data_IF_307815106382
#
_entry.id   IF_307815106382
#
_cell.length_a   1.000
_cell.length_b   1.000
_cell.length_c   1.000
_cell.angle_alpha   90.00
_cell.angle_beta   90.00
_cell.angle_gamma   90.00
#
_symmetry.space_group_name_H-M   'P 1'
#
loop_
_entity.id
_entity.type
_entity.pdbx_description
1 polymer ?
#
# COMPACT_ATOMS: atom_id res chain seq x y z
N UNK A 1 13.10 -11.44 -17.17
CA UNK A 1 12.21 -11.02 -18.43
C UNK A 1 11.85 -9.08 -18.01
N UNK A 2 11.86 -8.63 -19.09
CA UNK A 2 10.71 -7.16 -18.52
C UNK A 2 9.46 -7.56 -17.87
N UNK A 3 9.49 -6.73 -17.08
CA UNK A 3 8.14 -6.43 -15.99
C UNK A 3 7.12 -6.25 -17.18
N UNK A 4 5.94 -6.86 -17.55
CA UNK A 4 4.75 -7.28 -18.17
C UNK A 4 4.26 -6.00 -17.90
N UNK A 5 4.58 -5.23 -16.52
CA UNK A 5 3.74 -3.89 -16.19
C UNK A 5 5.06 -2.58 -16.56
N UNK A 6 4.03 -1.86 -16.78
CA UNK A 6 4.65 -0.46 -17.40
C UNK A 6 4.33 0.69 -16.22
N UNK A 7 4.54 1.52 -16.16
CA UNK A 7 3.91 3.24 -15.79
C UNK A 7 3.55 4.10 -16.77
N UNK A 8 2.41 4.97 -16.37
CA UNK A 8 1.95 6.07 -17.02
C UNK A 8 1.87 6.83 -15.93
N UNK A 9 3.23 8.55 -16.29
CA UNK A 9 2.88 9.25 -15.24
C UNK A 9 2.20 10.52 -16.12
N UNK A 10 1.19 11.41 -15.01
CA UNK A 10 0.41 12.29 -15.68
C UNK A 10 1.14 13.68 -14.87
N UNK A 11 1.15 14.52 -15.68
CA UNK A 11 1.59 15.71 -14.30
C UNK A 11 2.82 15.74 -13.71
N UNK A 12 3.75 16.45 -12.99
CA UNK A 12 4.69 16.49 -12.66
C UNK A 12 4.54 16.12 -11.05
N UNK A 13 5.63 15.28 -10.86
CA UNK A 13 5.40 14.44 -9.02
C UNK A 13 5.32 15.80 -8.05
N UNK A 14 5.02 15.45 -7.05
CA UNK A 14 5.05 16.28 -5.87
C UNK A 14 3.66 17.65 -6.59
N UNK A 15 2.64 17.14 -7.58
CA UNK A 15 1.83 18.38 -8.25
C UNK A 15 0.01 17.97 -7.48
N UNK A 16 -0.98 18.23 -7.33
CA UNK A 16 -2.49 18.08 -7.43
C UNK A 16 -2.74 17.54 -8.28
N UNK A 17 -1.73 17.22 -9.48
CA UNK A 17 -1.97 16.89 -10.95
C UNK A 17 -1.79 15.26 -11.35
N UNK A 18 -0.45 15.46 -10.16
CA UNK A 18 0.15 14.14 -10.55
C UNK A 18 -0.72 12.88 -10.23
N UNK A 19 -0.61 12.00 -11.26
CA UNK A 19 -1.12 10.63 -11.69
C UNK A 19 0.05 9.56 -11.94
N UNK A 20 -0.21 8.22 -11.19
CA UNK A 20 0.49 7.26 -12.15
C UNK A 20 -0.06 6.25 -12.17
N UNK A 21 -0.72 5.85 -13.48
CA UNK A 21 -1.50 4.66 -13.75
C UNK A 21 -0.45 4.03 -14.05
N UNK A 22 -0.89 2.04 -13.42
CA UNK A 22 -0.27 0.87 -14.40
C UNK A 22 -0.93 0.82 -15.83
N UNK A 23 -0.14 0.36 -16.56
CA UNK A 23 0.16 -0.20 -17.74
C UNK A 23 0.17 -1.71 -17.73
N UNK A 24 -0.41 -2.18 -18.81
CA UNK A 24 -0.45 -3.45 -19.01
C UNK A 24 -0.19 -3.38 -20.71
N UNK A 25 1.13 -3.60 -21.60
CA UNK A 25 1.07 -3.90 -22.88
C UNK A 25 0.71 -2.61 -23.48
N UNK A 26 1.28 -1.22 -22.72
CA UNK A 26 0.57 -0.18 -23.01
C UNK A 26 -1.05 0.56 -22.77
N UNK A 27 -1.78 -0.62 -22.43
CA UNK A 27 -3.04 -0.21 -21.80
C UNK A 27 -3.19 0.14 -20.24
N UNK A 28 -3.94 1.47 -19.66
CA UNK A 28 -3.88 1.93 -18.38
C UNK A 28 -4.87 0.48 -17.97
N UNK A 29 -4.68 0.01 -17.09
CA UNK A 29 -5.54 -0.92 -15.86
C UNK A 29 -6.01 -0.59 -14.50
N UNK A 30 -6.93 -1.00 -14.25
CA UNK A 30 -6.95 -0.88 -12.79
C UNK A 30 -5.77 -0.85 -11.76
N UNK A 31 -5.18 0.12 -10.98
CA UNK A 31 -4.26 -0.88 -9.75
C UNK A 31 -4.97 -1.51 -8.69
N UNK A 32 -5.77 -1.02 -8.45
CA UNK A 32 -7.08 -1.81 -7.42
C UNK A 32 -7.07 -2.99 -8.28
N UNK A 33 -8.07 -3.19 -9.47
CA UNK A 33 -9.01 -4.22 -9.50
C UNK A 33 -7.94 -5.06 -11.05
N UNK A 34 -7.52 -4.91 -11.60
CA UNK A 34 -6.84 -5.41 -12.85
C UNK A 34 -5.87 -6.14 -12.35
N UNK A 35 -4.93 -5.90 -11.86
CA UNK A 35 -3.20 -6.49 -11.34
C UNK A 35 -3.85 -7.88 -10.66
N UNK A 36 -3.39 -8.89 -11.09
CA UNK A 36 -3.98 -10.42 -10.28
C UNK A 36 -2.75 -10.02 -8.57
N UNK A 37 -4.08 -10.34 -7.59
CA UNK A 37 -3.76 -10.95 -6.29
C UNK A 37 -2.32 -11.58 -6.51
N UNK A 38 -1.94 -12.61 -7.30
CA UNK A 38 -1.22 -13.68 -7.08
C UNK A 38 -0.53 -13.90 -8.60
N UNK A 39 0.90 -13.51 -8.24
CA UNK A 39 1.63 -13.83 -9.63
C UNK A 39 2.21 -15.23 -9.41
N UNK A 40 2.05 -16.30 -8.65
CA UNK A 40 1.88 -17.49 -8.56
C UNK A 40 1.52 -18.25 -7.52
N UNK A 41 0.73 -18.65 -7.63
CA UNK A 41 -0.69 -18.86 -6.99
C UNK A 41 0.21 -20.49 -6.05
N UNK A 42 0.43 -21.08 -6.84
CA UNK A 42 1.59 -22.52 -6.55
C UNK A 42 2.31 -22.07 -5.39
N UNK A 43 3.13 -21.73 -5.58
CA UNK A 43 4.25 -20.85 -5.35
C UNK A 43 3.71 -19.53 -4.02
N UNK A 44 2.64 -19.64 -3.98
CA UNK A 44 2.20 -18.23 -2.70
C UNK A 44 3.30 -17.13 -2.83
N UNK A 45 3.33 -16.53 -4.25
CA UNK A 45 3.94 -15.52 -4.84
C UNK A 45 2.61 -14.25 -5.62
N UNK A 46 2.86 -12.88 -4.42
CA UNK A 46 2.16 -12.14 -4.89
C UNK A 46 2.32 -11.15 -5.58
N UNK A 47 1.76 -10.23 -6.16
CA UNK A 47 2.12 -8.84 -6.57
C UNK A 47 1.26 -7.89 -5.75
N UNK A 48 2.58 -6.92 -5.55
CA UNK A 48 2.85 -5.92 -5.00
C UNK A 48 2.86 -4.55 -5.73
N UNK A 49 1.67 -3.53 -5.06
CA UNK A 49 1.68 -2.57 -5.96
C UNK A 49 2.96 -1.34 -5.52
N UNK A 50 3.71 -0.68 -5.46
CA UNK A 50 4.43 0.01 -4.75
C UNK A 50 4.18 1.40 -4.84
N UNK A 51 3.50 2.55 -3.65
CA UNK A 51 2.94 3.44 -3.71
C UNK A 51 4.01 4.85 -3.67
N UNK A 52 4.91 4.18 -2.11
CA UNK A 52 5.44 4.90 -1.59
C UNK A 52 6.92 4.32 -1.48
N UNK A 53 7.92 5.11 -2.41
CA UNK A 53 9.47 4.63 -2.29
C UNK A 53 9.95 4.94 -1.02
N UNK A 54 10.73 3.92 -0.35
CA UNK A 54 11.60 4.06 1.22
C UNK A 54 12.37 5.28 1.09
N UNK A 55 12.19 6.07 2.15
CA UNK A 55 12.87 7.29 2.24
C UNK A 55 12.26 8.87 1.83
N UNK A 56 11.03 8.37 1.19
CA UNK A 56 10.18 9.52 0.55
C UNK A 56 9.10 9.90 1.57
N UNK A 57 8.71 10.70 1.16
CA UNK A 57 7.44 11.74 2.73
C UNK A 57 6.21 11.83 1.98
N UNK A 58 6.43 11.44 0.43
CA UNK A 58 4.72 11.71 -0.56
C UNK A 58 3.90 10.69 0.01
N UNK A 59 2.58 11.24 0.38
CA UNK A 59 1.81 10.35 0.69
C UNK A 59 1.07 10.07 -0.63
N UNK A 60 1.33 9.04 -0.90
CA UNK A 60 1.30 8.47 -2.45
C UNK A 60 0.05 7.64 -2.35
N UNK A 61 -1.27 7.41 -2.76
CA UNK A 61 -1.87 6.23 -2.55
C UNK A 61 -2.44 5.60 -4.12
N UNK A 62 -3.11 4.27 -4.30
CA UNK A 62 -4.47 4.32 -4.90
C UNK A 62 -5.37 5.04 -4.50
N UNK A 63 -5.89 5.31 -5.76
CA UNK A 63 -6.82 6.23 -5.66
C UNK A 63 -8.33 5.18 -5.82
N UNK A 64 -8.98 5.21 -4.37
CA UNK A 64 -10.31 4.43 -4.32
C UNK A 64 -11.21 5.06 -5.50
N UNK A 65 -11.33 6.56 -5.65
CA UNK A 65 -12.47 7.49 -6.25
C UNK A 65 -12.31 7.35 -7.65
N UNK A 66 -10.91 7.16 -8.00
CA UNK A 66 -10.48 8.04 -10.10
C UNK A 66 -11.10 6.75 -10.99
N UNK A 67 -11.06 7.05 -12.13
CA UNK A 67 -11.44 6.07 -12.80
C UNK A 67 -10.23 4.96 -13.14
N UNK A 68 -9.61 3.88 -13.32
CA UNK A 68 -8.88 3.16 -13.23
C UNK A 68 -7.76 3.36 -11.90
N UNK A 69 -8.10 4.11 -10.66
CA UNK A 69 -7.34 3.89 -9.44
C UNK A 69 -5.92 4.28 -9.67
N UNK A 70 -6.05 5.06 -10.59
CA UNK A 70 -4.31 5.64 -10.52
C UNK A 70 -3.52 6.20 -8.89
N UNK A 71 -2.29 5.61 -8.76
CA UNK A 71 -1.66 6.66 -7.46
C UNK A 71 -1.88 7.92 -8.02
N UNK A 72 -2.46 8.34 -6.57
CA UNK A 72 -2.22 10.25 -6.65
C UNK A 72 -1.38 10.73 -5.27
N UNK A 73 -1.26 11.58 -5.06
CA UNK A 73 -0.97 12.02 -3.53
C UNK A 73 -1.97 12.55 -3.01
N UNK A 74 -2.45 11.97 -1.66
CA UNK A 74 -3.25 12.39 -1.05
C UNK A 74 -3.07 13.76 -0.39
N UNK A 75 -4.72 14.56 0.04
CA UNK A 75 -4.49 16.02 0.22
C UNK A 75 -5.21 16.29 1.08
N UNK A 76 -4.56 17.09 2.06
CA UNK A 76 -5.00 17.77 3.13
C UNK A 76 -5.43 19.08 3.46
N UNK A 77 -6.05 19.59 3.60
CA UNK A 77 -7.09 20.79 3.51
C UNK A 77 -6.19 21.66 2.55
N UNK A 78 -6.41 21.09 1.28
CA UNK A 78 -6.00 21.20 0.09
C UNK A 78 -4.59 21.96 -0.16
N UNK A 79 -4.19 20.79 0.66
CA UNK A 79 -2.57 21.26 -0.10
C UNK A 79 -2.00 19.64 0.10
N UNK A 80 -0.76 19.38 -0.80
CA UNK A 80 -0.40 17.98 -0.62
C UNK A 80 0.30 17.39 0.60
N UNK A 81 -0.79 16.08 0.93
CA UNK A 81 -0.24 15.34 2.04
C UNK A 81 1.42 15.13 2.36
N UNK A 82 2.04 15.32 2.97
CA UNK A 82 3.96 14.87 3.22
C UNK A 82 3.89 14.59 4.67
N UNK A 83 4.09 12.58 4.42
CA UNK A 83 4.72 12.45 6.12
C UNK A 83 5.85 12.82 6.84
N UNK A 84 5.77 13.28 8.14
CA UNK A 84 6.94 14.32 8.45
C UNK A 84 7.86 13.17 9.23
N UNK A 85 9.45 13.21 8.97
CA UNK A 85 10.93 12.68 9.28
C UNK A 85 10.45 12.78 10.64
N UNK A 86 10.06 11.10 11.71
CA UNK A 86 10.17 11.19 12.98
C UNK A 86 11.44 10.20 13.23
N UNK A 87 12.36 11.16 13.84
CA UNK A 87 13.66 10.52 14.13
C UNK A 87 13.65 9.57 15.12
N UNK A 88 13.98 8.37 14.90
CA UNK A 88 15.59 8.21 13.40
C UNK A 88 14.87 8.33 12.29
N UNK A 89 13.65 7.87 12.26
CA UNK A 89 13.01 7.46 10.86
C UNK A 89 13.06 8.40 9.44
N UNK A 90 13.73 8.38 8.68
CA UNK A 90 13.40 9.38 7.40
C UNK A 90 12.43 8.85 6.49
N UNK A 91 11.22 9.76 5.96
CA UNK A 91 10.21 9.51 5.51
C UNK A 91 9.80 7.94 6.09
N UNK A 92 9.03 7.10 4.89
CA UNK A 92 8.82 5.94 5.22
C UNK A 92 9.81 4.98 4.92
N UNK A 93 10.35 3.90 5.86
CA UNK A 93 11.18 3.46 6.55
C UNK A 93 11.01 1.47 5.35
N UNK A 94 10.03 1.76 4.15
CA UNK A 94 9.97 0.45 3.37
C UNK A 94 9.65 0.68 2.29
N UNK A 95 9.90 -0.03 1.34
CA UNK A 95 8.26 0.54 0.16
C UNK A 95 7.53 0.21 0.80
N UNK A 96 6.85 0.98 0.24
CA UNK A 96 5.06 1.04 1.05
C UNK A 96 4.23 0.70 -0.48
N UNK A 97 3.43 0.02 0.23
CA UNK A 97 1.84 -0.33 -1.55
C UNK A 97 1.16 -0.90 -0.72
N UNK A 98 0.41 -1.68 -1.73
CA UNK A 98 -0.77 -2.46 -1.26
C UNK A 98 -1.05 -3.42 -2.15
N UNK A 99 -1.61 -4.82 -1.44
CA UNK A 99 -2.21 -5.70 -2.29
C UNK A 99 -3.27 -5.63 -3.42
N UNK A 100 -3.08 -5.51 -4.51
CA UNK A 100 -4.19 -5.34 -5.58
C UNK A 100 -5.40 -6.41 -5.20
N UNK A 101 -6.70 -6.15 -5.80
CA UNK A 101 -8.04 -7.65 -5.35
C UNK A 101 -7.88 -8.22 -3.78
N UNK A 102 -7.47 -6.99 -2.62
CA UNK A 102 -7.99 -6.99 -1.49
C UNK A 102 -8.56 -5.58 -0.87
N UNK A 103 -9.13 -5.89 0.28
CA UNK A 103 -10.28 -4.62 0.85
C UNK A 103 -10.69 -4.68 1.91
N UNK A 104 -9.99 -3.77 3.04
CA UNK A 104 -10.60 -3.84 4.19
C UNK A 104 -11.98 -3.50 4.58
N UNK A 105 -12.92 -4.26 4.58
CA UNK A 105 -14.52 -3.63 4.58
C UNK A 105 -14.77 -3.00 5.75
N UNK A 106 -14.92 -1.48 5.04
CA UNK A 106 -15.82 -0.65 6.64
C UNK A 106 -17.07 -1.15 6.83
N UNK A 107 -17.69 -1.81 6.15
CA UNK A 107 -18.96 -2.58 7.01
C UNK A 107 -18.99 -3.72 7.92
N UNK A 108 -17.43 -4.98 7.71
CA UNK A 108 -17.58 -5.73 8.96
C UNK A 108 -16.60 -5.05 9.97
N UNK A 109 -16.77 -5.46 11.36
CA UNK A 109 -16.32 -5.72 12.55
C UNK A 109 -14.81 -6.81 12.43
N UNK A 110 -13.64 -6.63 12.55
CA UNK A 110 -12.71 -7.46 12.71
C UNK A 110 -12.57 -7.68 14.19
N UNK A 111 -12.93 -9.18 14.23
CA UNK A 111 -13.27 -9.74 15.81
C UNK A 111 -11.40 -9.51 16.90
N UNK A 112 -10.08 -9.56 15.48
CA UNK A 112 -8.95 -8.74 16.39
C UNK A 112 -9.05 -7.54 16.88
N UNK A 113 -9.25 -6.65 16.28
CA UNK A 113 -9.21 -5.37 16.24
C UNK A 113 -10.10 -4.74 16.93
N UNK A 114 -11.21 -5.49 17.14
CA UNK A 114 -12.83 -5.15 17.24
C UNK A 114 -13.04 -3.50 16.56
N UNK A 115 -12.58 -3.07 15.73
CA UNK A 115 -12.33 -1.98 14.76
C UNK A 115 -13.34 -2.48 13.38
N UNK A 116 -13.78 -1.63 12.57
CA UNK A 116 -13.84 -1.56 11.23
C UNK A 116 -12.85 -1.61 10.53
N UNK A 117 -12.75 -2.18 8.76
CA UNK A 117 -11.93 -1.89 8.09
C UNK A 117 -11.44 -0.78 7.68
N UNK A 118 -10.58 0.10 7.22
CA UNK A 118 -10.43 1.36 6.77
C UNK A 118 -10.63 1.74 5.34
N UNK A 119 -11.78 0.47 4.39
CA UNK A 119 -11.78 0.90 3.36
C UNK A 119 -10.53 1.10 2.13
N UNK A 120 -9.59 0.69 2.38
CA UNK A 120 -8.10 0.55 1.45
C UNK A 120 -8.28 -0.78 1.12
N UNK A 121 -7.05 -1.18 0.20
CA UNK A 121 -6.25 -2.38 0.03
C UNK A 121 -5.91 -2.59 0.91
N UNK A 122 -5.51 -3.84 1.00
CA UNK A 122 -4.62 -4.33 2.43
C UNK A 122 -3.19 -3.98 2.01
N UNK A 123 -2.39 -3.13 2.99
CA UNK A 123 -1.37 -2.19 2.86
C UNK A 123 -0.10 -3.58 3.40
N UNK A 124 1.25 -3.06 2.66
CA UNK A 124 2.14 -3.84 2.23
C UNK A 124 3.15 -2.46 3.04
N UNK A 125 4.06 -3.86 3.49
CA UNK A 125 5.54 -3.05 4.15
C UNK A 125 6.57 -3.82 3.30
N UNK A 126 7.53 -3.80 2.40
CA UNK A 126 8.36 -4.54 1.35
C UNK A 126 10.03 -4.31 1.65
N UNK A 127 10.26 -5.30 2.31
CA UNK A 127 11.80 -4.95 3.66
C UNK A 127 12.71 -5.20 2.42
N UNK A 128 13.39 -5.30 1.58
CA UNK A 128 14.25 -5.56 0.52
C UNK A 128 15.14 -4.44 0.25
N UNK A 129 16.43 -4.82 0.03
CA UNK A 129 17.31 -4.03 0.10
C UNK A 129 17.09 -2.72 -0.95
N UNK A 130 16.52 -3.22 -2.27
CA UNK A 130 16.24 -2.16 -3.23
C UNK A 130 15.41 -0.86 -2.75
N UNK A 131 15.42 0.14 -3.20
CA UNK A 131 14.15 1.14 -2.99
C UNK A 131 13.61 1.30 -4.38
N UNK A 132 12.29 0.93 -4.25
CA UNK A 132 11.02 0.38 -5.61
C UNK A 132 10.81 1.95 -6.03
N UNK A 133 9.90 2.12 -6.84
CA UNK A 133 9.55 2.66 -7.82
C UNK A 133 7.64 3.22 -7.60
N UNK A 134 7.37 4.41 -7.18
CA UNK A 134 5.92 4.42 -7.33
C UNK A 134 5.25 3.81 -8.43
N UNK A 135 4.52 3.25 -8.36
CA UNK A 135 3.43 2.51 -10.13
C UNK A 135 4.18 0.86 -10.22
N UNK A 136 5.17 0.76 -9.05
CA UNK A 136 5.73 -0.86 -9.51
C UNK A 136 4.84 -1.72 -8.94
N UNK A 137 5.07 -2.79 -9.95
CA UNK A 137 4.49 -4.14 -9.73
C UNK A 137 5.74 -4.89 -9.07
N UNK A 138 5.86 -5.51 -7.67
CA UNK A 138 6.79 -6.45 -7.44
C UNK A 138 6.21 -7.88 -6.65
N UNK A 139 6.89 -8.75 -6.93
CA UNK A 139 6.62 -10.12 -7.02
C UNK A 139 7.06 -10.61 -5.67
N UNK A 140 6.45 -10.90 -4.39
CA UNK A 140 6.57 -10.42 -3.36
C UNK A 140 6.36 -12.12 -2.37
N UNK A 141 6.73 -12.04 -1.07
CA UNK A 141 6.63 -13.17 -0.95
C UNK A 141 6.37 -12.61 0.87
N UNK A 142 5.10 -13.11 1.60
CA UNK A 142 4.92 -12.82 2.62
C UNK A 142 5.56 -13.44 3.96
N UNK A 143 5.64 -12.57 4.78
CA UNK A 143 6.70 -13.28 6.14
C UNK A 143 5.84 -13.18 7.25
N UNK A 144 4.63 -12.15 7.34
CA UNK A 144 4.00 -11.76 8.70
C UNK A 144 3.16 -10.40 8.48
N UNK A 145 2.45 -10.13 9.33
CA UNK A 145 1.34 -9.29 9.45
C UNK A 145 1.24 -8.74 10.86
N UNK A 146 0.71 -6.93 11.00
CA UNK A 146 1.11 -6.45 12.07
C UNK A 146 -1.03 -5.63 12.59
N UNK A 147 -1.27 -6.07 13.14
CA UNK A 147 -2.71 -5.33 13.40
C UNK A 147 -2.93 -3.67 14.17
N UNK A 148 -2.53 -2.91 13.05
CA UNK A 148 -2.70 -1.45 13.30
C UNK A 148 -4.03 -0.73 13.52
N UNK A 149 -4.17 -0.62 14.77
CA UNK A 149 -5.49 0.55 14.79
C UNK A 149 -5.28 1.94 14.53
N UNK A 150 -5.91 2.56 13.44
CA UNK A 150 -5.25 3.95 12.60
C UNK A 150 -6.35 4.49 12.78
N UNK A 151 -6.49 5.59 13.82
CA UNK A 151 -7.85 6.34 13.94
C UNK A 151 -9.11 5.51 14.46
N UNK A 152 -8.76 5.09 14.50
CA UNK A 152 -9.96 3.69 15.50
C UNK A 152 -10.72 2.49 14.38
N UNK A 153 -9.98 2.23 13.26
CA UNK A 153 -10.17 1.85 11.87
C UNK A 153 -8.79 0.36 12.18
N UNK A 154 -8.99 -0.84 11.56
CA UNK A 154 -8.13 -2.71 10.87
C UNK A 154 -8.30 -1.30 10.09
N UNK A 155 -6.39 -1.56 10.56
CA UNK A 155 -5.61 -1.23 9.19
C UNK A 155 -4.07 -2.21 9.67
N UNK A 156 -4.92 -3.14 8.70
CA UNK A 156 -3.62 -4.60 8.75
C UNK A 156 -2.30 -4.22 7.90
N UNK A 157 -0.88 -4.19 8.47
CA UNK A 157 0.50 -3.95 8.15
C UNK A 157 1.29 -4.99 7.64
N UNK A 158 0.83 -6.04 6.12
CA UNK A 158 1.83 -6.87 5.93
C UNK A 158 3.60 -6.62 6.05
N UNK A 159 3.54 -7.89 6.11
CA UNK A 159 5.54 -7.60 6.12
C UNK A 159 5.67 -8.71 4.80
N UNK A 160 6.68 -8.13 3.99
CA UNK A 160 6.90 -9.14 2.91
C UNK A 160 8.35 -8.96 2.45
N UNK A 161 8.75 -9.52 1.11
CA UNK A 161 10.17 -9.10 0.96
C UNK A 161 10.01 -10.01 -0.31
N UNK A 162 11.01 -8.77 -1.69
CA UNK A 162 10.90 -9.20 -2.96
C UNK A 162 11.36 -10.43 -3.58
N UNK A 163 10.81 -11.53 -3.81
CA UNK A 163 11.39 -12.80 -4.50
C UNK A 163 12.49 -12.33 -4.75
N UNK A 164 13.15 -11.14 -5.58
CA UNK A 164 14.30 -11.09 -6.13
C UNK A 164 15.43 -10.62 -5.13
N UNK A 165 15.05 -10.22 -4.05
CA UNK A 165 16.32 -10.09 -2.90
C UNK A 165 16.91 -10.57 -2.63
N UNK A 166 18.49 -10.32 -2.32
CA UNK A 166 19.63 -11.21 -1.68
C UNK A 166 19.32 -12.32 -0.64
N UNK A 167 18.24 -11.63 0.01
CA UNK A 167 17.93 -12.24 1.40
C UNK A 167 16.88 -13.32 1.45
N UNK A 168 15.88 -13.07 0.16
CA UNK A 168 14.48 -13.54 0.20
C UNK A 168 14.52 -15.12 0.47
N UNK A 169 16.12 -16.10 -0.16
CA UNK A 169 15.68 -17.41 0.11
C UNK A 169 16.26 -17.73 1.66
N UNK A 170 16.63 -16.73 2.61
CA UNK A 170 16.58 -16.95 3.74
C UNK A 170 15.39 -15.91 4.55
N UNK A 171 14.56 -15.66 4.16
CA UNK A 171 13.57 -15.12 4.56
C UNK A 171 12.14 -15.63 4.52
N UNK A 172 11.69 -16.47 5.22
CA UNK A 172 10.70 -17.55 4.95
C UNK A 172 9.08 -17.40 6.12
N UNK A 173 9.36 -16.85 7.00
CA UNK A 173 8.58 -16.46 8.17
C UNK A 173 9.23 -15.17 8.92
N UNK A 174 8.20 -14.64 9.77
CA UNK A 174 8.45 -13.27 10.78
C UNK A 174 9.73 -13.20 11.87
N UNK A 175 9.58 -14.87 12.55
CA UNK A 175 11.40 -15.06 13.14
C UNK A 175 12.87 -15.00 12.20
N UNK A 176 12.73 -14.98 10.82
CA UNK A 176 13.95 -14.71 10.23
C UNK A 176 13.76 -13.23 9.83
N UNK A 177 12.99 -12.39 10.02
CA UNK A 177 13.05 -10.74 10.10
C UNK A 177 13.70 -10.28 10.95
N UNK A 178 13.37 -10.66 12.24
CA UNK A 178 14.09 -10.31 13.30
C UNK A 178 15.47 -11.23 13.38
N UNK A 179 16.06 -12.74 12.78
CA UNK A 179 17.08 -12.82 12.74
C UNK A 179 18.10 -11.91 11.96
N UNK A 180 17.08 -11.88 10.99
CA UNK A 180 18.18 -11.37 9.40
C UNK A 180 18.65 -9.37 9.54
N UNK A 181 17.60 -9.21 9.59
CA UNK A 181 17.27 -7.44 9.95
C UNK A 181 16.83 -7.01 11.28
N UNK A 182 17.77 -7.42 12.23
CA UNK A 182 17.41 -6.93 14.00
C UNK A 182 16.94 -5.58 13.90
N UNK A 183 15.59 -5.80 14.73
CA UNK A 183 14.85 -4.42 15.27
C UNK A 183 14.33 -3.71 13.95
N UNK A 184 13.78 -4.11 13.00
CA UNK A 184 13.23 -3.58 11.65
C UNK A 184 11.86 -3.93 12.34
N UNK A 185 11.33 -5.07 12.97
CA UNK A 185 10.13 -5.29 13.51
C UNK A 185 9.72 -4.29 14.39
N UNK A 186 10.37 -4.20 15.60
CA UNK A 186 10.65 -2.66 16.39
C UNK A 186 10.40 -1.60 15.98
N UNK A 187 10.66 -1.05 14.70
CA UNK A 187 11.14 0.29 14.01
C UNK A 187 9.62 0.41 13.58
N UNK A 188 9.15 -0.92 13.10
CA UNK A 188 7.95 -0.93 12.41
C UNK A 188 6.86 -0.34 13.43
N UNK A 189 6.79 -0.85 14.41
CA UNK A 189 5.86 -1.05 15.19
C UNK A 189 5.58 1.19 16.25
N UNK A 190 6.79 1.21 16.39
CA UNK A 190 7.10 2.40 16.60
C UNK A 190 6.56 3.66 15.41
N UNK A 191 7.51 3.42 14.36
CA UNK A 191 6.96 4.57 13.22
C UNK A 191 5.19 4.50 12.90
N UNK A 192 4.46 3.26 12.96
CA UNK A 192 2.94 3.52 12.57
C UNK A 192 2.87 4.22 13.90
N UNK A 193 3.28 3.82 14.92
CA UNK A 193 2.53 4.76 16.47
C UNK A 193 2.69 6.09 16.14
N UNK A 194 3.95 6.66 15.72
CA UNK A 194 4.35 8.02 16.02
C UNK A 194 4.23 9.20 14.63
N UNK A 195 3.88 8.34 13.34
CA UNK A 195 3.73 9.08 12.01
C UNK A 195 2.81 10.29 11.98
N UNK A 196 2.17 9.76 12.82
CA UNK A 196 0.88 11.05 12.78
C UNK A 196 0.65 12.03 14.02
N UNK A 197 1.83 11.85 14.74
CA UNK A 197 1.92 12.83 15.79
C UNK A 197 2.34 14.54 15.64
N UNK A 198 3.36 14.57 14.50
CA UNK A 198 3.37 15.56 14.51
C UNK A 198 2.44 16.68 13.11
N UNK A 199 1.20 15.69 12.75
CA UNK A 199 0.29 16.11 12.02
C UNK A 199 -1.14 16.57 13.12
N UNK A 200 -0.54 16.67 14.94
CA UNK A 200 -1.48 16.90 15.58
C UNK A 200 -2.32 15.74 16.18
N UNK A 201 -2.41 14.27 15.15
CA UNK A 201 -3.15 13.23 15.65
C UNK A 201 -2.85 12.49 16.96
N UNK A 202 -3.50 11.70 18.03
CA UNK A 202 -2.64 10.99 19.12
C UNK A 202 -2.07 9.82 18.29
N UNK A 203 -1.19 9.51 19.28
CA UNK A 203 -0.48 8.09 18.96
C UNK A 203 -1.49 6.62 18.96
N UNK A 204 -1.02 6.39 17.30
CA UNK A 204 -1.97 4.95 17.28
C UNK A 204 -1.45 3.31 17.96
N UNK A 205 -2.25 2.70 18.29
CA UNK A 205 -2.19 1.52 18.46
C UNK A 205 -2.43 0.33 18.20
N UNK A 206 -1.68 -0.65 18.53
CA UNK A 206 -1.46 -1.92 17.89
C UNK A 206 -2.35 -3.28 19.11
N UNK A 207 -2.95 -3.95 18.09
CA UNK A 207 -3.62 -5.16 19.20
C UNK A 207 -2.53 -6.08 19.05
N UNK A 208 -3.16 -7.03 19.57
CA UNK A 208 -1.60 -7.71 19.86
C UNK A 208 -0.38 -7.60 20.69
N UNK A 209 -0.66 -6.37 21.51
CA UNK A 209 0.32 -5.58 21.96
C UNK A 209 1.91 -5.18 20.95
N UNK A 210 1.68 -5.34 19.93
CA UNK A 210 2.05 -5.24 18.37
C UNK A 210 2.97 -6.02 18.12
N UNK A 211 2.35 -7.36 18.19
CA UNK A 211 3.30 -8.71 17.85
C UNK A 211 3.35 -8.56 15.85
N UNK A 212 3.50 -8.70 15.56
CA UNK A 212 4.22 -9.04 14.28
C UNK A 212 3.73 -10.68 14.12
N UNK A 213 2.52 -11.19 13.90
CA UNK A 213 1.59 -12.76 13.47
C UNK A 213 2.67 -12.60 12.28
N UNK A 214 2.79 -14.21 12.10
CA UNK A 214 3.79 -14.94 11.34
C UNK A 214 2.71 -15.31 10.05
N UNK A 215 3.51 -15.72 8.94
CA UNK A 215 3.29 -16.16 7.21
C UNK A 215 1.88 -16.52 7.89
N UNK A 216 1.57 -17.39 8.05
CA UNK A 216 -0.06 -18.24 8.11
C UNK A 216 -0.88 -17.49 8.57
N UNK A 217 -0.97 -16.53 9.51
CA UNK A 217 -1.39 -15.81 10.38
C UNK A 217 -1.86 -14.28 9.09
N UNK A 218 -1.16 -14.05 8.58
CA UNK A 218 -0.72 -12.95 7.49
C UNK A 218 -1.75 -13.39 6.16
N UNK A 219 -1.57 -14.99 5.72
CA UNK A 219 -2.08 -14.97 4.42
C UNK A 219 -3.80 -16.05 5.21
N UNK A 220 -4.27 -15.54 5.99
CA UNK A 220 -5.56 -15.63 6.48
C UNK A 220 -6.26 -13.93 6.25
N UNK A 221 -4.98 -13.49 6.72
CA UNK A 221 -5.91 -11.92 6.81
C UNK A 221 -5.94 -11.08 5.49
N UNK A 222 -5.09 -11.78 4.51
CA UNK A 222 -4.80 -11.55 2.76
C UNK A 222 -5.78 -12.20 2.07
N UNK A 223 -6.21 -13.49 2.67
CA UNK A 223 -8.03 -14.13 2.07
C UNK A 223 -9.13 -13.48 2.72
N UNK A 224 -9.30 -12.72 4.17
CA UNK A 224 -10.17 -12.25 4.24
C UNK A 224 -9.98 -11.44 3.66
N UNK A 225 -9.39 -10.22 3.25
CA UNK A 225 -9.27 -9.06 2.25
C UNK A 225 -9.89 -9.54 1.04
N UNK A 226 -9.07 -10.36 0.47
CA UNK A 226 -9.57 -11.10 -0.80
C UNK A 226 -11.15 -10.78 -1.64
N UNK A 227 -11.27 -12.38 -0.44
CA UNK A 227 -13.20 -12.18 -0.27
C UNK A 227 -13.89 -11.10 -0.42
N UNK A 228 -13.40 -10.40 0.93
CA UNK A 228 -14.20 -8.98 0.71
C UNK A 228 -14.23 -7.94 -0.84
N UNK A 229 -12.66 -8.33 -1.30
CA UNK A 229 -12.82 -7.81 -2.81
C UNK A 229 -13.44 -8.41 -3.59
N UNK A 230 -13.65 -9.80 -3.44
CA UNK A 230 -14.42 -10.08 -4.31
C UNK A 230 -15.99 -9.83 -4.39
N UNK A 231 -16.38 -10.08 -3.43
CA UNK A 231 -17.30 -9.44 -2.94
C UNK A 231 -17.57 -8.13 -3.41
N UNK A 232 -17.25 -7.03 -3.33
CA UNK A 232 -17.20 -6.08 -3.61
C UNK A 232 -17.16 -5.67 -5.31
N UNK A 233 -16.33 -6.85 -5.80
CA UNK A 233 -16.10 -6.29 -7.67
C UNK A 233 -17.32 -6.64 -8.24
N UNK A 234 -17.69 -7.77 -7.87
CA UNK A 234 -18.92 -8.71 -8.35
C UNK A 234 -20.31 -7.68 -8.06
N UNK A 235 -20.23 -6.72 -7.14
CA UNK A 235 -21.33 -6.06 -6.88
C UNK A 235 -22.20 -6.60 -5.83
N UNK A 236 -22.00 -7.54 -4.96
CA UNK A 236 -22.43 -8.48 -4.16
C UNK A 236 -22.32 -7.63 -2.31
N UNK A 237 -21.39 -6.54 -2.05
CA UNK A 237 -21.46 -5.28 -1.34
C UNK A 237 -21.22 -4.03 -2.45
N UNK A 238 -21.81 -3.11 -1.85
CA UNK A 238 -22.07 -1.91 -2.15
C UNK A 238 -20.66 -0.87 -1.71
N UNK A 239 -20.27 -0.66 -3.38
CA UNK A 239 -19.09 0.10 -3.34
C UNK A 239 -18.89 1.87 -2.69
N UNK A 240 -19.39 1.91 -2.45
CA UNK A 240 -20.06 3.36 -1.54
C UNK A 240 -19.21 4.25 -2.66
N UNK A 241 -18.08 4.70 -2.21
CA UNK A 241 -17.12 5.94 -2.92
C UNK A 241 -16.16 5.05 -3.61
N UNK A 242 -15.65 4.27 -3.48
CA UNK A 242 -14.75 3.40 -4.47
C UNK A 242 -15.39 3.11 -5.79
N UNK A 243 -14.61 3.37 -6.62
CA UNK A 243 -14.49 3.14 -8.18
C UNK A 243 -14.47 2.07 -8.66
N UNK A 244 -15.08 0.88 -8.42
CA UNK A 244 -14.86 -0.03 -8.95
C UNK A 244 -15.01 -0.73 -10.65
N UNK A 245 -14.67 0.24 -11.28
CA UNK A 245 -14.07 0.39 -12.94
C UNK A 245 -12.98 -0.33 -12.97
N UNK A 246 -12.57 -1.19 -14.14
CA UNK A 246 -12.01 -2.13 -14.52
C UNK A 246 -12.36 -2.76 -16.08
N UNK A 247 -11.11 -3.02 -16.19
CA UNK A 247 -11.16 -3.82 -17.80
C UNK A 247 -10.52 -5.20 -17.90
N UNK A 248 -10.51 -6.07 -16.84
CA UNK A 248 -9.80 -7.19 -17.26
C UNK A 248 -10.95 -8.31 -16.03
N UNK A 249 -11.72 -7.59 -14.98
CA UNK A 249 -12.22 -8.50 -14.41
C UNK A 249 -13.67 -8.96 -14.91
N UNK A 250 -13.87 -10.21 -15.24
CA UNK A 250 -15.13 -10.98 -16.09
C UNK A 250 -15.97 -10.95 -15.26
N UNK A 251 -16.06 -11.41 -14.07
CA UNK A 251 -17.32 -11.08 -12.86
C UNK A 251 -17.70 -9.89 -12.97
N UNK A 252 -17.01 -8.79 -13.33
CA UNK A 252 -17.73 -7.51 -12.69
C UNK A 252 -18.33 -6.70 -13.25
N UNK A 253 -19.75 -6.29 -13.05
CA UNK A 253 -20.55 -5.60 -13.73
C UNK A 253 -20.05 -4.05 -14.57
N UNK A 254 -19.28 -4.10 -13.39
CA UNK A 254 -18.38 -2.94 -14.19
C UNK A 254 -17.08 -2.23 -14.78
N UNK A 255 -17.41 -3.69 -15.53
CA UNK A 255 -15.99 -4.06 -16.25
C UNK A 255 -16.44 -3.21 -17.76
N UNK A 256 -15.09 -1.68 -18.00
CA UNK A 256 -15.01 -1.29 -19.23
C UNK A 256 -14.13 -2.11 -20.62
N UNK A 257 -14.76 -1.78 -21.44
CA UNK A 257 -13.64 -2.18 -22.60
C UNK A 257 -12.96 -1.58 -22.91
N UNK A 258 -11.86 -1.78 -22.75
CA UNK A 258 -10.41 -1.03 -22.88
C UNK A 258 -10.59 0.61 -23.83
N UNK A 259 -11.13 -0.47 -24.98
CA UNK A 259 -11.73 0.28 -26.46
C UNK A 259 -12.62 1.88 -25.37
N UNK A 260 -13.12 1.75 -25.16
CA UNK A 260 -14.50 2.50 -25.04
C UNK A 260 -13.86 3.09 -23.22
N UNK A 261 -12.78 3.60 -22.61
CA UNK A 261 -12.39 3.98 -21.60
C UNK A 261 -12.06 5.60 -22.46
N UNK A 262 -12.12 7.09 -21.56
CA UNK A 262 -12.05 7.92 -21.83
C UNK A 262 -10.32 8.32 -22.19
N UNK A 263 -10.42 9.09 -22.91
CA UNK A 263 -8.78 9.63 -23.00
C UNK A 263 -7.95 9.59 -21.87
N UNK A 264 -7.11 8.95 -21.47
CA UNK A 264 -6.25 9.04 -20.67
C UNK A 264 -4.99 9.84 -20.94
N UNK A 265 -4.62 10.99 -20.70
CA UNK A 265 -3.11 11.52 -21.31
C UNK A 265 -2.17 10.45 -21.12
N UNK A 266 -1.52 10.85 -22.50
CA UNK A 266 0.06 10.32 -22.49
C UNK A 266 0.92 10.36 -21.26
N UNK A 267 2.05 9.43 -21.40
CA UNK A 267 3.23 9.61 -20.36
C UNK A 267 3.67 10.89 -20.70
N UNK A 268 3.92 11.43 -19.34
CA UNK A 268 4.72 12.98 -19.30
C UNK A 268 6.21 12.34 -18.41
N UNK A 269 7.21 12.71 -18.88
CA UNK A 269 8.24 12.54 -17.87
C UNK A 269 8.82 13.92 -17.51
N UNK A 270 8.37 14.50 -16.57
CA UNK A 270 8.63 15.77 -16.07
C UNK A 270 9.41 15.73 -14.93
N UNK A 271 9.93 16.94 -14.60
CA UNK A 271 10.86 17.04 -13.77
C UNK A 271 9.65 16.94 -12.13
N UNK A 272 10.19 16.75 -10.62
CA UNK A 272 9.56 16.84 -9.55
C UNK A 272 9.12 18.23 -9.36
N UNK A 273 8.20 18.76 -8.70
CA UNK A 273 7.95 19.96 -8.08
C UNK A 273 8.79 20.20 -7.16
N UNK A 274 8.95 20.65 -6.68
CA UNK A 274 9.77 21.73 -5.63
C UNK A 274 9.15 21.23 -4.20
N UNK A 275 9.57 20.19 -3.41
CA UNK A 275 9.26 20.47 -2.12
C UNK A 275 9.42 21.42 -1.05
N UNK A 276 8.33 21.63 -0.54
CA UNK A 276 8.95 22.90 0.55
C UNK A 276 9.74 22.53 2.16
N UNK A 277 10.70 22.96 2.01
CA UNK A 277 11.99 22.79 2.54
C UNK A 277 11.48 22.48 4.27
N UNK A 278 9.86 22.78 4.92
CA UNK A 278 9.38 22.34 5.97
C UNK A 278 9.40 20.85 5.88
N UNK A 279 9.13 20.07 4.94
CA UNK A 279 9.31 18.82 4.71
C UNK A 279 10.62 18.22 5.81
N UNK A 280 11.85 18.51 5.39
CA UNK A 280 13.39 17.97 5.78
C UNK A 280 13.26 18.23 7.17
N UNK A 281 12.37 18.90 8.10
CA UNK A 281 12.48 18.91 9.34
C UNK A 281 12.28 17.82 10.45
N UNK A 282 13.22 17.31 10.94
CA UNK A 282 13.24 16.32 12.47
C UNK A 282 12.55 16.66 13.11
N UNK A 283 11.39 15.76 13.39
CA UNK A 283 10.32 15.57 15.01
C UNK A 283 11.12 14.24 16.19
N UNK A 284 11.42 14.94 17.15
CA UNK A 284 12.20 14.17 18.21
C UNK A 284 10.80 14.16 19.09
N UNK A 285 10.47 12.96 18.93
CA UNK A 285 8.84 12.05 19.81
C UNK A 285 9.34 11.40 20.83
N UNK A 286 9.23 12.30 22.06
CA UNK A 286 9.30 11.28 23.41
C UNK A 286 8.67 10.71 23.34
N UNK A 287 8.27 9.16 23.14
CA UNK A 287 6.84 7.89 23.63
C UNK A 287 7.05 8.47 25.09
N UNK A 288 5.92 8.29 25.84
CA UNK A 288 5.77 8.14 27.09
C UNK A 288 6.31 6.91 27.38
N UNK A 289 7.66 6.80 28.19
CA UNK A 289 8.15 5.77 27.92
C UNK A 289 7.23 3.94 29.13
N UNK A 290 6.88 3.24 28.40
CA UNK A 290 6.37 2.25 28.51
C UNK A 290 7.13 1.45 29.76
#
# INVERSE_FOLDING_TARGET
MASEYSVRKVGAPNTLEHRVYIEKDGVPVSAFHDVPLYADQEKGILNMVVEIPRWSNAKLEISKEELLNPIKQDIKKGKLRFVRNCFPHKGYIWNYGAFPQTWEDPNATHPETKAKGDNDPLDVCEIGELVGYTGQIKQVKVLGVMALLDEGETDWKVIVVDVNDPLANKLHDVEDVERHLPGLLRATNEWFRIYKIPDGKPENQFAFTGECKNKAYAMDVIRECAEAWDRLITGKTQPGGVSTSNVTVGSSPSRVDASQLPPIPANEELAPAKIDSSIDKWFFISGAAA
#
